data_IF_033807263121
#
_entry.id   IF_033807263121
#
_cell.length_a   1.000
_cell.length_b   1.000
_cell.length_c   1.000
_cell.angle_alpha   90.00
_cell.angle_beta   90.00
_cell.angle_gamma   90.00
#
_symmetry.space_group_name_H-M   'P 1'
#
loop_
_entity.id
_entity.type
_entity.pdbx_description
1 polymer ?
#
# COMPACT_ATOMS: atom_id res chain seq x y z
N UNK A 1 -7.62 -17.37 19.61
CA UNK A 1 -8.13 -16.46 19.78
C UNK A 1 -8.40 -16.20 18.68
N UNK A 2 -9.90 -15.31 18.16
CA UNK A 2 -10.02 -14.84 17.17
C UNK A 2 -9.19 -13.67 16.72
N UNK A 3 -8.83 -13.52 15.51
CA UNK A 3 -7.94 -12.76 15.36
C UNK A 3 -9.50 -11.28 14.61
N UNK A 4 -9.46 -10.19 14.98
CA UNK A 4 -10.43 -9.18 14.75
C UNK A 4 -10.05 -8.84 13.36
N UNK A 5 -11.52 -8.36 13.07
CA UNK A 5 -11.49 -7.70 11.55
C UNK A 5 -10.68 -6.37 11.74
N UNK A 6 -10.10 -6.23 10.43
CA UNK A 6 -8.97 -4.82 10.36
C UNK A 6 -10.26 -3.86 10.48
N UNK A 7 -9.83 -2.63 11.14
CA UNK A 7 -10.34 -1.05 10.44
C UNK A 7 -9.84 -0.46 9.68
N UNK A 8 -8.09 -0.96 9.81
CA UNK A 8 -7.46 0.09 8.83
C UNK A 8 -6.78 -0.79 8.07
N UNK A 9 -6.27 -0.47 6.56
CA UNK A 9 -5.77 -1.18 5.25
C UNK A 9 -4.76 -0.32 4.81
N UNK A 10 -3.65 -0.54 5.39
CA UNK A 10 -2.44 0.30 4.70
C UNK A 10 -2.51 -0.51 3.17
N UNK A 11 -2.29 0.12 2.05
CA UNK A 11 -2.14 -0.58 1.07
C UNK A 11 -0.23 -0.63 0.46
N UNK A 12 0.39 -1.38 0.35
CA UNK A 12 1.55 -0.73 0.07
C UNK A 12 2.07 -2.08 -1.09
N UNK A 13 2.78 -1.53 -1.72
CA UNK A 13 3.12 -1.97 -3.44
C UNK A 13 4.24 -0.39 -4.02
N UNK A 14 4.85 -1.09 -5.24
CA UNK A 14 5.64 -0.38 -6.36
C UNK A 14 4.87 0.35 -7.00
N UNK A 15 5.00 1.47 -7.01
CA UNK A 15 4.24 2.18 -8.19
C UNK A 15 4.03 1.23 -9.32
N UNK A 16 2.78 1.64 -9.84
CA UNK A 16 2.43 0.41 -11.29
C UNK A 16 1.74 -0.71 -10.61
N UNK A 17 2.09 -1.17 -9.39
CA UNK A 17 0.88 -2.22 -8.76
C UNK A 17 -0.34 -2.12 -8.44
N UNK A 18 -0.94 -0.94 -8.94
CA UNK A 18 -2.51 -0.30 -8.29
C UNK A 18 -2.89 -0.28 -7.19
N UNK A 19 -2.25 -0.01 -6.39
CA UNK A 19 -2.74 0.72 -5.04
C UNK A 19 -3.38 1.15 -4.84
N UNK A 20 -3.79 2.15 -5.74
CA UNK A 20 -4.67 3.28 -5.37
C UNK A 20 -5.92 2.76 -6.31
N UNK A 21 -5.79 1.75 -7.13
CA UNK A 21 -7.30 1.42 -7.50
C UNK A 21 -7.96 0.42 -6.53
N UNK A 22 -7.15 -0.49 -6.21
CA UNK A 22 -7.01 -1.79 -4.81
C UNK A 22 -7.87 -0.77 -3.81
N UNK A 23 -7.50 0.37 -3.55
CA UNK A 23 -7.60 1.09 -2.03
C UNK A 23 -8.89 1.54 -2.52
N UNK A 24 -9.18 2.11 -3.91
CA UNK A 24 -10.48 2.45 -4.03
C UNK A 24 -11.61 1.37 -4.05
N UNK A 25 -10.98 0.38 -4.55
CA UNK A 25 -12.72 -0.66 -4.78
C UNK A 25 -12.96 -1.04 -3.38
N UNK A 26 -11.60 -1.24 -2.47
CA UNK A 26 -11.97 -1.53 -0.98
C UNK A 26 -12.80 -0.45 -0.40
N UNK A 27 -12.64 0.75 -0.84
CA UNK A 27 -13.57 1.91 -0.09
C UNK A 27 -14.42 1.33 0.15
N UNK A 28 -14.99 1.29 -1.32
CA UNK A 28 -16.76 1.57 -1.97
C UNK A 28 -17.09 0.21 -1.59
N UNK A 29 -16.44 -1.14 -1.71
CA UNK A 29 -17.20 -1.90 -1.05
C UNK A 29 -17.49 -2.52 0.43
N UNK A 30 -16.09 -1.77 0.93
CA UNK A 30 -16.70 -1.79 2.48
C UNK A 30 -17.17 -0.80 2.94
N UNK A 31 -17.77 0.59 2.48
CA UNK A 31 -17.99 1.80 2.98
C UNK A 31 -17.35 2.32 3.35
N UNK A 32 -15.72 2.44 3.32
CA UNK A 32 -14.50 3.35 4.24
C UNK A 32 -14.09 4.32 3.57
N UNK A 33 -13.77 5.20 4.02
CA UNK A 33 -13.33 6.37 4.06
C UNK A 33 -11.14 6.34 3.36
N UNK A 34 -10.90 6.71 2.33
CA UNK A 34 -9.94 6.52 1.87
C UNK A 34 -9.26 7.59 1.84
N UNK A 35 -7.79 7.32 2.44
CA UNK A 35 -6.70 7.87 2.83
C UNK A 35 -5.60 8.18 1.99
N UNK A 36 -4.80 8.91 1.27
CA UNK A 36 -3.26 9.61 0.78
C UNK A 36 -2.21 9.03 1.87
N UNK A 37 -1.14 8.58 1.97
CA UNK A 37 -0.35 8.05 3.07
C UNK A 37 0.48 8.84 2.98
N UNK A 38 0.75 9.65 1.82
CA UNK A 38 1.86 10.49 1.33
C UNK A 38 1.30 11.61 1.87
N UNK A 39 -0.12 12.04 2.29
CA UNK A 39 -0.33 13.40 3.19
C UNK A 39 0.23 13.28 4.30
N UNK A 40 0.59 12.22 4.92
CA UNK A 40 1.07 12.52 6.16
C UNK A 40 2.70 13.00 6.07
N UNK A 41 3.50 12.43 5.19
CA UNK A 41 4.77 13.04 5.17
C UNK A 41 5.38 14.36 5.77
N UNK A 42 6.36 14.92 5.89
CA UNK A 42 6.50 16.17 5.97
C UNK A 42 6.74 16.87 4.69
N UNK A 43 6.37 18.06 4.31
CA UNK A 43 7.01 18.75 3.08
C UNK A 43 8.42 18.46 2.46
N UNK A 44 9.62 18.35 3.74
CA UNK A 44 10.66 17.52 3.21
C UNK A 44 11.39 16.70 2.64
N UNK A 45 10.06 15.51 2.97
CA UNK A 45 10.30 14.34 2.26
C UNK A 45 10.11 14.56 1.27
N UNK A 46 8.63 14.75 1.17
CA UNK A 46 8.10 14.75 -0.45
C UNK A 46 9.10 15.41 -1.51
N UNK A 47 9.84 16.42 -0.61
CA UNK A 47 10.58 17.53 -1.93
C UNK A 47 11.96 15.92 -1.85
N UNK A 48 12.35 15.36 -0.82
CA UNK A 48 13.36 14.25 -1.00
C UNK A 48 13.15 13.27 -2.28
N UNK A 49 11.61 13.30 -2.18
CA UNK A 49 11.01 11.55 -3.28
C UNK A 49 10.81 12.68 -4.11
N UNK A 50 10.22 13.81 -4.60
CA UNK A 50 10.46 14.36 -5.49
C UNK A 50 11.58 15.04 -6.99
N UNK A 51 12.52 14.93 -5.74
CA UNK A 51 13.65 15.30 -6.21
C UNK A 51 14.88 13.79 -6.78
N UNK A 52 13.97 12.32 -6.52
CA UNK A 52 14.66 11.07 -6.84
C UNK A 52 15.15 10.39 -6.06
N UNK A 53 15.51 11.28 -5.07
CA UNK A 53 16.03 10.81 -3.80
C UNK A 53 15.38 10.02 -2.46
N UNK A 54 16.12 8.37 -2.25
CA UNK A 54 14.99 7.56 -1.64
C UNK A 54 15.17 8.02 -0.29
N UNK A 55 13.96 7.79 0.54
CA UNK A 55 14.11 8.13 2.06
C UNK A 55 14.91 7.11 3.06
N UNK A 56 15.37 7.27 4.00
CA UNK A 56 16.10 6.38 4.88
C UNK A 56 14.65 6.15 5.76
N UNK A 57 15.43 5.05 6.76
CA UNK A 57 14.24 4.89 7.78
C UNK A 57 14.08 5.58 8.88
N UNK A 58 15.04 6.32 9.29
CA UNK A 58 14.96 8.12 9.85
C UNK A 58 13.91 8.93 9.24
N UNK A 59 13.90 9.02 7.88
CA UNK A 59 13.04 9.88 7.44
C UNK A 59 11.66 9.09 7.71
N UNK A 60 11.67 8.08 7.29
CA UNK A 60 10.20 7.08 7.48
C UNK A 60 9.68 7.00 8.59
N UNK A 61 10.34 7.10 9.84
CA UNK A 61 10.13 7.57 11.54
C UNK A 61 9.01 7.81 11.89
N UNK A 62 8.80 9.33 11.61
CA UNK A 62 8.07 10.47 11.42
C UNK A 62 6.55 10.63 11.16
N UNK A 63 6.96 9.98 9.68
CA UNK A 63 5.70 9.58 8.82
C UNK A 63 4.71 8.41 9.04
N UNK A 64 5.46 7.48 9.78
CA UNK A 64 4.80 6.33 10.38
C UNK A 64 3.91 6.83 11.97
N UNK A 65 4.84 7.74 12.59
CA UNK A 65 3.94 7.71 13.83
C UNK A 65 3.14 8.47 13.74
N UNK A 66 3.03 9.41 12.60
CA UNK A 66 1.54 11.19 11.90
C UNK A 66 0.75 9.96 11.50
N UNK A 67 1.04 8.38 10.94
CA UNK A 67 -0.20 7.71 10.02
C UNK A 67 -0.64 6.90 11.53
N UNK A 68 -0.40 6.29 12.65
CA UNK A 68 -0.28 5.67 13.74
C UNK A 68 -1.02 7.04 14.91
N UNK A 69 -0.78 7.94 15.01
CA UNK A 69 -1.73 9.15 15.50
C UNK A 69 -3.15 9.52 14.69
N UNK A 70 -2.75 9.63 13.48
CA UNK A 70 -3.98 9.61 12.58
C UNK A 70 -5.38 8.40 12.99
N UNK A 71 -4.53 7.13 12.86
CA UNK A 71 -5.30 5.93 13.21
C UNK A 71 -6.17 5.71 14.59
N UNK A 72 -5.04 6.29 15.60
CA UNK A 72 -5.69 6.25 16.76
C UNK A 72 -6.89 7.39 17.24
N UNK A 73 -6.87 8.46 16.45
CA UNK A 73 -7.70 9.03 16.45
C UNK A 73 -9.19 8.71 15.99
N UNK A 74 -9.15 8.08 14.91
CA UNK A 74 -10.01 7.60 14.04
C UNK A 74 -10.55 6.19 14.84
N UNK A 75 -9.70 5.94 15.56
CA UNK A 75 -9.93 4.25 15.70
C UNK A 75 -10.42 3.82 17.23
N UNK A 76 -10.24 4.50 18.40
CA UNK A 76 -10.32 4.14 19.46
C UNK A 76 -9.26 3.08 20.01
N UNK A 77 -9.17 2.48 21.32
CA UNK A 77 -8.06 2.07 21.68
C UNK A 77 -8.01 0.53 21.26
N UNK A 78 -8.66 0.13 20.36
CA UNK A 78 -9.07 -1.41 20.50
C UNK A 78 -9.15 -1.69 18.58
N UNK A 79 -7.65 -1.69 18.42
CA UNK A 79 -7.68 -1.54 16.21
C UNK A 79 -6.50 -2.13 16.23
N UNK A 80 -6.84 -3.15 15.19
CA UNK A 80 -6.20 -4.28 14.25
C UNK A 80 -6.22 -3.47 13.32
N UNK A 81 -4.76 -2.96 13.03
CA UNK A 81 -4.07 -2.47 11.53
C UNK A 81 -3.70 -4.38 10.56
N UNK A 82 -4.42 -4.37 9.52
CA UNK A 82 -3.45 -5.19 8.49
C UNK A 82 -3.25 -4.75 6.97
N UNK A 83 -1.68 -5.02 7.10
CA UNK A 83 -1.04 -4.63 5.97
C UNK A 83 -1.23 -4.69 4.48
N UNK A 84 -1.82 -4.68 3.56
CA UNK A 84 -2.12 -5.50 2.06
C UNK A 84 -0.28 -5.13 1.25
N UNK A 85 0.24 -6.28 1.06
CA UNK A 85 1.21 -5.94 -0.12
C UNK A 85 0.75 -6.51 -1.23
N UNK A 86 0.50 -5.72 -2.22
CA UNK A 86 0.57 -6.01 -3.50
C UNK A 86 2.27 -6.49 -4.17
N UNK A 87 1.95 -7.83 -4.39
CA UNK A 87 3.11 -8.33 -5.24
C UNK A 87 2.92 -8.52 -6.51
N UNK A 88 4.21 -8.14 -7.17
CA UNK A 88 4.34 -8.81 -8.82
C UNK A 88 5.83 -8.97 -8.78
N UNK A 89 5.78 -9.46 -9.99
CA UNK A 89 7.16 -9.83 -11.15
C UNK A 89 7.12 -8.74 -11.73
N UNK A 90 8.70 -8.21 -11.75
CA UNK A 90 9.38 -6.79 -12.54
C UNK A 90 9.05 -6.85 -13.82
N UNK A 91 8.46 -7.74 -14.90
CA UNK A 91 8.02 -7.51 -15.72
C UNK A 91 6.37 -7.69 -16.08
N UNK A 92 5.62 -8.12 -14.91
CA UNK A 92 4.78 -7.89 -15.16
C UNK A 92 4.10 -6.53 -14.74
N UNK A 93 4.83 -5.31 -13.72
CA UNK A 93 4.88 -4.29 -13.32
C UNK A 93 5.19 -3.41 -14.41
N UNK A 94 5.79 -3.83 -14.88
CA UNK A 94 6.62 -3.28 -16.39
C UNK A 94 5.43 -3.14 -17.46
N UNK A 95 5.09 -3.88 -17.65
CA UNK A 95 3.63 -4.22 -18.53
C UNK A 95 2.43 -3.49 -18.52
N UNK A 96 2.36 -3.64 -17.00
CA UNK A 96 1.08 -2.26 -16.56
C UNK A 96 1.47 -1.01 -16.72
N UNK A 97 2.41 -0.70 -16.30
CA UNK A 97 2.92 0.47 -16.39
C UNK A 97 3.13 1.14 -17.81
N UNK A 98 3.77 0.27 -18.79
CA UNK A 98 3.22 0.73 -20.39
C UNK A 98 1.77 0.64 -21.13
N UNK A 99 0.72 0.00 -20.54
CA UNK A 99 -0.16 -0.36 -21.01
C UNK A 99 -0.98 1.39 -20.51
N UNK A 100 -0.32 1.89 -20.01
CA UNK A 100 -0.77 3.44 -19.54
C UNK A 100 -0.23 4.27 -20.23
N UNK A 101 -1.45 5.48 -20.53
CA UNK A 101 -1.13 6.61 -21.71
C UNK A 101 -0.98 7.70 -20.10
N UNK A 102 0.57 7.45 -20.53
CA UNK A 102 0.62 9.20 -19.79
C UNK A 102 2.61 8.57 -19.13
N UNK A 103 2.94 9.97 -18.78
CA UNK A 103 4.57 9.89 -18.18
C UNK A 103 4.34 9.62 -16.59
N UNK A 104 4.38 8.37 -16.53
CA UNK A 104 4.79 7.67 -14.88
C UNK A 104 5.96 7.18 -15.26
N UNK A 105 7.00 7.55 -14.27
CA UNK A 105 8.58 7.02 -14.06
C UNK A 105 9.00 6.24 -14.66
N UNK A 106 10.14 6.43 -15.24
CA UNK A 106 10.94 5.77 -16.44
C UNK A 106 11.26 4.18 -15.93
N UNK A 107 10.84 3.45 -17.19
CA UNK A 107 10.91 1.88 -16.44
C UNK A 107 12.32 1.46 -15.78
N UNK A 108 13.03 2.24 -16.38
CA UNK A 108 14.33 2.08 -15.82
C UNK A 108 14.97 1.87 -14.62
N UNK A 109 13.97 2.48 -13.78
CA UNK A 109 13.96 2.78 -12.53
C UNK A 109 13.15 1.30 -11.15
N UNK A 110 12.67 0.64 -12.55
CA UNK A 110 11.77 -0.49 -11.66
C UNK A 110 13.02 -1.44 -10.97
N UNK A 111 14.22 -1.79 -11.27
CA UNK A 111 14.56 -2.72 -10.72
C UNK A 111 14.74 -2.27 -8.95
N UNK A 112 15.58 -1.16 -9.30
CA UNK A 112 16.14 -0.64 -8.13
C UNK A 112 15.02 -0.28 -6.91
N UNK A 113 13.75 -0.41 -7.14
CA UNK A 113 12.34 -0.08 -6.29
C UNK A 113 12.34 -1.18 -5.76
N UNK A 114 12.17 -2.46 -6.65
CA UNK A 114 11.89 -4.23 -6.16
C UNK A 114 13.04 -4.14 -5.28
N UNK A 115 14.29 -3.89 -5.04
CA UNK A 115 15.49 -4.14 -4.13
C UNK A 115 15.12 -3.55 -2.98
N UNK A 116 14.47 -2.54 -2.83
CA UNK A 116 14.42 -1.11 -1.91
C UNK A 116 12.78 -1.85 -1.54
N UNK A 117 12.02 -3.16 -1.88
CA UNK A 117 10.52 -3.23 -1.33
C UNK A 117 11.36 -4.70 -0.53
N UNK A 118 11.50 -4.18 0.74
CA UNK A 118 11.60 -5.40 1.99
C UNK A 118 9.94 -6.05 1.83
N UNK A 119 9.65 -7.47 2.29
CA UNK A 119 8.79 -8.14 2.23
C UNK A 119 8.21 -8.12 3.49
N UNK A 120 6.78 -8.69 3.69
CA UNK A 120 6.41 -8.07 5.79
C UNK A 120 6.95 -9.19 5.72
N UNK A 121 7.67 -8.74 7.36
CA UNK A 121 7.66 -9.93 8.20
C UNK A 121 6.71 -11.20 8.79
N UNK A 122 6.90 -12.27 9.09
CA UNK A 122 5.99 -13.26 9.50
C UNK A 122 5.59 -12.65 10.54
N UNK A 123 6.03 -11.61 11.50
CA UNK A 123 5.80 -10.94 13.15
C UNK A 123 4.20 -9.99 12.64
N UNK A 124 4.64 -9.51 11.28
CA UNK A 124 3.69 -7.92 10.91
C UNK A 124 2.49 -9.02 10.70
N UNK A 125 1.43 -7.65 10.91
CA UNK A 125 -0.38 -8.19 10.75
C UNK A 125 -0.15 -7.53 8.91
N UNK A 126 -0.29 -8.72 8.50
CA UNK A 126 -0.60 -8.56 6.54
C UNK A 126 -0.55 -9.25 5.84
N UNK A 127 -1.15 -9.58 5.08
CA UNK A 127 -1.15 -10.41 3.75
C UNK A 127 -0.94 -9.54 2.79
N UNK A 128 0.11 -10.77 1.80
CA UNK A 128 0.52 -10.78 0.34
C UNK A 128 -0.72 -11.10 -1.04
N UNK A 129 -1.17 -10.28 -1.37
CA UNK A 129 -1.75 -10.60 -2.94
C UNK A 129 -1.04 -10.09 -3.99
N UNK A 130 -0.98 -11.39 -4.68
CA UNK A 130 -0.34 -11.07 -6.13
C UNK A 130 -1.44 -10.41 -7.04
N UNK A 131 -0.78 -9.39 -7.93
CA UNK A 131 -1.00 -8.42 -8.51
C UNK A 131 -1.75 -9.31 -10.11
N UNK A 132 -1.40 -10.12 -10.36
CA UNK A 132 -1.72 -11.24 -11.77
C UNK A 132 -3.16 -11.08 -12.45
N UNK A 133 -4.36 -11.07 -11.46
CA UNK A 133 -5.38 -10.53 -11.75
C UNK A 133 -5.85 -9.15 -12.49
N UNK A 134 -7.48 -9.18 -12.92
CA UNK A 134 -7.78 -7.99 -12.55
C UNK A 134 -8.24 -7.10 -11.29
N UNK A 135 -8.04 -5.82 -11.61
CA UNK A 135 -8.71 -5.21 -9.85
C UNK A 135 -9.52 -5.65 -8.53
N UNK A 136 -10.55 -6.24 -9.85
CA UNK A 136 -11.63 -6.55 -9.07
C UNK A 136 -11.40 -8.20 -9.03
N UNK A 137 -10.84 -8.94 -8.80
CA UNK A 137 -10.00 -10.38 -8.61
C UNK A 137 -8.99 -10.10 -7.32
N UNK A 138 -8.13 -9.31 -7.56
CA UNK A 138 -6.78 -8.58 -6.69
C UNK A 138 -7.83 -8.04 -5.43
N UNK A 139 -8.58 -7.01 -5.27
CA UNK A 139 -9.90 -7.15 -4.18
C UNK A 139 -10.32 -8.17 -3.77
N UNK A 140 -11.19 -9.02 -4.40
CA UNK A 140 -11.87 -9.84 -4.01
C UNK A 140 -10.49 -10.97 -2.81
N UNK A 141 -9.37 -11.39 -3.34
CA UNK A 141 -8.02 -11.56 -2.86
C UNK A 141 -8.15 -10.82 -1.87
N UNK A 142 -8.28 -9.75 -1.55
CA UNK A 142 -7.55 -9.01 -0.25
C UNK A 142 -8.90 -9.24 0.49
N UNK A 143 -10.03 -9.07 0.22
CA UNK A 143 -11.41 -9.35 1.48
C UNK A 143 -11.29 -11.03 1.58
N UNK A 144 -11.01 -12.09 0.58
CA UNK A 144 -11.02 -13.31 1.15
C UNK A 144 -10.26 -13.68 2.23
N UNK A 145 -8.75 -12.99 2.06
CA UNK A 145 -7.80 -13.21 2.80
C UNK A 145 -7.76 -12.86 4.83
N UNK A 146 -8.73 -11.22 4.36
CA UNK A 146 -8.62 -10.74 5.79
C UNK A 146 -10.18 -11.05 6.42
N UNK A 147 -11.05 -12.11 5.60
CA UNK A 147 -12.26 -12.31 5.94
C UNK A 147 -13.29 -10.88 6.45
N UNK A 148 -13.11 -10.03 5.45
CA UNK A 148 -13.90 -9.12 5.05
C UNK A 148 -15.08 -9.05 4.37
N UNK A 149 -16.08 -8.30 4.59
CA UNK A 149 -17.78 -8.51 4.10
C UNK A 149 -17.42 -8.15 2.63
N UNK A 150 -17.73 -8.51 1.55
CA UNK A 150 -17.28 -7.84 0.24
C UNK A 150 -18.62 -7.67 -0.81
#
# INVERSE_FOLDING_TARGET
>A
MAKHSPKHLPIMGVAGSGNTTVAGLLADRLGWVRAEADEFHSTANVEKMASGTPLTDEDRWPWLRAIRAYRDILAGPDQDVSFVHLTGSAELIAERMSGRTGHFMPPSLLPSRLSTLEALEPHENGIEVGIAGAPEQITDGVLSRLHLPG
#
